data_IF_288091902333
#
_entry.id   IF_288091902333
#
_cell.length_a   1.000
_cell.length_b   1.000
_cell.length_c   1.000
_cell.angle_alpha   90.00
_cell.angle_beta   90.00
_cell.angle_gamma   90.00
#
_symmetry.space_group_name_H-M   'P 1'
#
loop_
_entity.id
_entity.type
_entity.pdbx_description
1 polymer ?
#
# COMPACT_ATOMS: atom_id res chain seq x y z
N UNK A 1 14.20 7.29 11.77
CA UNK A 1 13.20 6.64 11.58
C UNK A 1 12.40 7.61 10.52
N UNK A 2 11.61 7.15 9.72
CA UNK A 2 11.00 8.02 8.63
C UNK A 2 9.79 7.63 8.01
N UNK A 3 8.95 7.95 6.75
CA UNK A 3 8.19 7.39 6.57
C UNK A 3 8.38 6.63 5.17
N UNK A 4 7.94 5.36 5.15
CA UNK A 4 7.82 4.59 4.28
C UNK A 4 6.32 4.60 3.35
N UNK A 5 6.23 5.77 2.54
CA UNK A 5 4.78 5.95 1.47
C UNK A 5 5.11 5.79 0.30
N UNK A 6 4.15 4.73 -0.67
CA UNK A 6 3.61 4.67 -1.98
C UNK A 6 5.13 3.85 -2.62
N UNK A 7 5.59 3.94 -3.42
CA UNK A 7 7.04 3.32 -4.20
C UNK A 7 8.11 2.76 -2.97
N UNK A 8 8.18 3.89 -1.82
CA UNK A 8 8.92 3.13 -1.00
C UNK A 8 8.48 1.80 -0.31
N UNK A 9 7.40 2.19 0.21
CA UNK A 9 6.39 0.64 0.42
C UNK A 9 6.52 -0.45 -0.53
N UNK A 10 6.18 -0.01 -1.45
CA UNK A 10 6.34 -0.77 -2.83
C UNK A 10 7.71 -1.66 -2.98
N UNK A 11 8.73 -0.99 -2.89
CA UNK A 11 10.25 -1.43 -2.72
C UNK A 11 10.36 -2.49 -1.66
N UNK A 12 9.91 -1.92 -0.83
CA UNK A 12 10.17 -2.98 0.40
C UNK A 12 9.30 -4.08 0.61
N UNK A 13 8.43 -4.26 -0.03
CA UNK A 13 7.49 -5.72 -0.12
C UNK A 13 8.12 -6.07 -1.40
N UNK A 14 8.38 -5.88 -2.26
CA UNK A 14 9.43 -6.21 -3.02
C UNK A 14 10.31 -7.30 -2.59
N UNK A 15 11.07 -6.74 -1.36
CA UNK A 15 12.21 -7.19 -0.46
C UNK A 15 11.61 -8.97 -0.57
N UNK A 16 12.72 -9.63 0.00
CA UNK A 16 12.39 -11.03 0.84
C UNK A 16 12.00 -10.96 2.12
N UNK A 17 12.60 -9.80 2.78
CA UNK A 17 12.07 -9.67 4.83
C UNK A 17 12.35 -8.12 4.48
N UNK A 18 10.95 -7.47 5.50
CA UNK A 18 11.37 -6.06 5.86
C UNK A 18 11.24 -5.91 7.52
N UNK A 19 12.17 -5.19 8.01
CA UNK A 19 12.52 -4.64 9.14
C UNK A 19 11.68 -3.19 9.71
N UNK A 20 11.23 -3.19 10.41
CA UNK A 20 10.87 -1.39 10.97
C UNK A 20 10.99 -1.26 12.15
N UNK A 21 11.51 -0.21 12.95
CA UNK A 21 11.71 0.13 14.02
C UNK A 21 9.75 0.84 14.81
N UNK A 22 9.77 0.23 15.93
CA UNK A 22 8.54 0.94 16.72
C UNK A 22 8.74 2.20 17.17
N UNK A 23 8.55 3.39 16.12
CA UNK A 23 8.62 4.56 16.69
C UNK A 23 7.72 5.37 15.83
N UNK A 24 6.90 6.75 16.28
CA UNK A 24 5.86 7.19 15.78
C UNK A 24 5.89 7.93 14.37
N UNK A 25 7.21 7.72 13.90
CA UNK A 25 7.86 8.33 12.80
C UNK A 25 7.76 7.88 11.89
N UNK A 26 7.80 6.19 12.38
CA UNK A 26 7.59 5.30 11.11
C UNK A 26 6.42 4.70 10.65
N UNK A 27 6.22 5.19 9.40
CA UNK A 27 4.98 5.70 8.87
C UNK A 27 4.71 4.81 7.62
N UNK A 28 4.02 3.72 7.09
CA UNK A 28 3.63 2.79 6.03
C UNK A 28 2.08 3.12 5.61
N UNK A 29 2.20 3.32 3.88
CA UNK A 29 1.25 3.69 3.37
C UNK A 29 1.39 3.30 2.04
N UNK A 30 0.12 3.46 0.91
CA UNK A 30 0.35 3.60 -0.05
C UNK A 30 -0.87 4.62 -0.72
N UNK A 31 -0.05 5.91 0.03
CA UNK A 31 -1.66 6.73 -0.56
C UNK A 31 -1.57 7.50 -1.64
N UNK A 32 -0.97 6.89 -2.71
CA UNK A 32 -1.56 6.86 -4.36
C UNK A 32 -3.20 7.46 -4.40
N UNK A 33 -3.68 6.67 -4.37
CA UNK A 33 -5.30 6.23 -4.18
C UNK A 33 -5.78 8.45 -3.81
N UNK A 34 -4.63 8.74 -3.11
CA UNK A 34 -5.10 10.31 -2.31
C UNK A 34 -4.60 11.35 -3.64
N UNK A 35 -3.99 10.64 -4.38
CA UNK A 35 -3.68 11.34 -5.86
C UNK A 35 -4.28 11.26 -6.89
N UNK A 36 -5.27 10.52 -6.52
CA UNK A 36 -6.26 9.50 -8.09
C UNK A 36 -5.65 8.80 -8.44
N UNK A 37 -4.80 8.27 -8.27
CA UNK A 37 -3.76 7.23 -8.93
C UNK A 37 -3.88 5.53 -8.14
N UNK A 38 -2.72 5.01 -8.69
CA UNK A 38 -3.35 3.37 -8.01
C UNK A 38 -1.79 2.98 -8.08
N UNK A 39 -1.27 2.21 -6.70
CA UNK A 39 0.04 1.57 -6.28
C UNK A 39 0.56 0.77 -7.82
N UNK A 40 1.57 1.29 -8.28
CA UNK A 40 1.98 0.93 -9.67
C UNK A 40 3.63 -0.50 -9.58
N UNK A 41 3.82 -0.19 -8.35
CA UNK A 41 5.12 -1.08 -8.47
C UNK A 41 5.25 -2.58 -7.47
N UNK A 42 3.51 -2.98 -7.76
CA UNK A 42 3.42 -4.33 -7.39
C UNK A 42 2.53 -4.07 -6.02
N UNK A 43 2.24 -3.00 -5.71
CA UNK A 43 1.66 -2.88 -4.24
C UNK A 43 0.28 -3.39 -4.21
N UNK A 44 -0.56 -3.38 -5.25
CA UNK A 44 -1.55 -3.93 -5.40
C UNK A 44 -2.04 -5.41 -5.55
N UNK A 45 -0.91 -6.10 -5.29
CA UNK A 45 -0.41 -7.70 -6.10
C UNK A 45 0.27 -8.40 -4.81
N UNK A 46 1.56 -7.43 -4.06
CA UNK A 46 1.93 -7.99 -2.81
C UNK A 46 1.47 -7.80 -1.65
N UNK A 47 0.21 -6.34 -1.83
CA UNK A 47 0.19 -5.80 -0.24
C UNK A 47 -1.02 -7.42 0.34
N UNK A 48 -2.01 -7.35 -1.16
CA UNK A 48 -3.60 -8.25 -0.64
C UNK A 48 -2.40 -9.88 -0.36
N UNK A 49 -1.25 -10.56 -0.66
CA UNK A 49 -0.64 -11.74 -0.55
C UNK A 49 0.18 -12.04 1.09
N UNK A 50 0.67 -10.70 1.61
CA UNK A 50 1.17 -10.60 2.70
C UNK A 50 0.57 -9.96 3.42
N UNK A 51 -0.74 -9.06 3.48
CA UNK A 51 -1.89 -8.79 4.69
C UNK A 51 -3.10 -9.84 4.09
N UNK A 52 -3.93 -9.37 5.43
CA UNK A 52 -5.38 -10.37 5.22
C UNK A 52 -5.54 -8.93 4.06
N UNK A 53 -6.90 -9.61 2.82
CA UNK A 53 -7.19 -8.71 2.21
C UNK A 53 -8.29 -7.46 2.30
N UNK A 54 -9.42 -7.66 3.42
CA UNK A 54 -9.75 -6.42 3.93
C UNK A 54 -8.71 -5.30 4.49
N UNK A 55 -7.52 -5.88 5.08
CA UNK A 55 -6.57 -4.72 5.70
C UNK A 55 -5.40 -4.32 4.34
N UNK A 56 -5.42 -5.20 3.29
CA UNK A 56 -4.67 -4.49 1.99
C UNK A 56 -6.08 -3.64 1.38
N UNK A 57 -7.15 -3.98 1.12
CA UNK A 57 -7.72 -3.23 0.31
C UNK A 57 -8.27 -1.72 1.39
N UNK A 58 -8.36 -1.73 2.95
CA UNK A 58 -8.21 -0.59 3.74
C UNK A 58 -6.93 0.28 3.54
N UNK A 59 -5.74 -0.03 3.31
CA UNK A 59 -4.76 0.40 3.31
C UNK A 59 -4.85 1.15 1.79
N UNK A 60 -5.16 0.49 0.64
CA UNK A 60 -5.06 1.19 -0.82
C UNK A 60 -6.13 1.73 -0.99
N UNK A 61 -7.25 1.67 -0.24
CA UNK A 61 -8.25 2.27 -0.88
C UNK A 61 -8.34 3.88 -0.21
N UNK A 62 -7.74 3.96 1.17
CA UNK A 62 -8.04 4.83 1.73
C UNK A 62 -6.42 5.98 2.02
N UNK A 63 -5.61 5.25 1.32
CA UNK A 63 -4.29 5.54 1.49
C UNK A 63 -4.07 5.92 2.86
N UNK A 64 -4.72 5.54 4.21
CA UNK A 64 -4.48 5.95 5.62
C UNK A 64 -2.82 5.07 5.67
N UNK A 65 -2.09 6.25 7.02
CA UNK A 65 -0.95 6.01 7.38
C UNK A 65 -0.97 4.92 8.23
N UNK A 66 -0.08 3.87 8.77
CA UNK A 66 -0.03 3.03 9.28
C UNK A 66 1.33 3.13 9.98
N UNK A 67 0.83 2.96 11.68
CA UNK A 67 2.40 2.91 12.38
C UNK A 67 2.77 1.93 12.76
N UNK A 68 3.71 1.39 12.70
CA UNK A 68 4.58 0.15 12.76
C UNK A 68 4.06 -0.98 13.52
N UNK A 69 3.73 -0.19 14.89
CA UNK A 69 2.76 -1.27 15.86
C UNK A 69 1.71 -1.67 15.32
N UNK A 70 0.66 -1.08 14.33
CA UNK A 70 -0.34 -1.55 13.83
C UNK A 70 -0.29 -1.95 12.38
N UNK A 71 0.61 -2.33 12.29
CA UNK A 71 0.90 -3.21 10.60
C UNK A 71 1.03 -4.42 11.13
N UNK A 72 -0.06 -5.36 10.12
CA UNK A 72 0.32 -7.16 10.53
C UNK A 72 1.80 -7.50 10.38
N UNK A 73 2.10 -8.34 11.22
CA UNK A 73 3.12 -9.29 11.19
C UNK A 73 3.78 -9.46 9.81
N UNK A 74 2.74 -10.14 9.00
CA UNK A 74 2.80 -10.58 7.62
C UNK A 74 3.55 -9.64 6.77
N UNK A 75 3.22 -7.99 6.77
CA UNK A 75 4.03 -7.36 5.97
C UNK A 75 5.32 -6.93 6.67
N UNK A 76 5.44 -6.95 7.41
CA UNK A 76 7.08 -6.33 8.30
C UNK A 76 7.19 -6.93 10.16
N UNK A 77 8.68 -6.88 10.18
CA UNK A 77 9.01 -7.41 11.70
C UNK A 77 9.36 -6.00 12.36
N UNK A 78 8.60 -6.02 13.91
CA UNK A 78 8.70 -4.54 14.14
C UNK A 78 9.64 -4.60 14.84
N UNK A 79 11.06 -3.70 15.29
CA UNK A 79 12.26 -3.58 16.00
C UNK A 79 11.87 -2.49 17.10
N UNK A 80 12.49 -2.64 18.60
CA UNK A 80 12.06 -1.75 19.51
C UNK A 80 13.08 -0.48 19.00
N UNK A 81 13.83 -1.23 19.00
CA UNK A 81 15.51 -0.42 19.02
C UNK A 81 16.35 0.01 17.87
N UNK A 82 16.00 1.56 17.38
CA UNK A 82 16.53 2.09 16.43
C UNK A 82 17.87 1.52 16.19
N UNK A 83 19.08 1.72 17.43
CA UNK A 83 20.27 1.58 17.10
C UNK A 83 20.62 0.27 16.78
N UNK A 84 19.85 -1.10 16.85
CA UNK A 84 20.14 -2.01 16.35
C UNK A 84 19.76 -2.44 14.98
N UNK A 85 19.18 -1.61 14.42
CA UNK A 85 18.47 -1.84 12.65
C UNK A 85 19.40 -2.13 12.26
N UNK A 86 20.50 -1.54 11.83
CA UNK A 86 21.76 -1.82 10.79
C UNK A 86 21.98 -3.34 11.23
N UNK A 87 22.46 -3.55 12.66
CA UNK A 87 22.66 -5.06 12.96
C UNK A 87 22.00 -6.17 12.52
N UNK A 88 20.68 -5.86 12.90
CA UNK A 88 19.68 -7.02 12.54
C UNK A 88 19.70 -7.16 11.65
N UNK A 89 19.56 -5.77 10.69
CA UNK A 89 18.90 -6.24 9.18
C UNK A 89 20.07 -7.20 8.42
N UNK A 90 21.76 -6.71 8.85
CA UNK A 90 22.80 -7.53 8.19
C UNK A 90 23.05 -8.98 8.83
N UNK A 91 22.68 -9.17 9.88
CA UNK A 91 22.21 -10.68 10.48
C UNK A 91 20.95 -11.31 9.94
N UNK A 92 20.11 -11.05 9.64
CA UNK A 92 19.00 -11.56 9.11
C UNK A 92 19.70 -12.00 7.63
N UNK A 93 19.95 -10.72 7.03
CA UNK A 93 20.58 -11.41 5.35
C UNK A 93 21.08 -12.19 5.42
N UNK A 94 22.03 -12.58 6.48
CA UNK A 94 23.00 -13.54 6.47
C UNK A 94 22.22 -14.81 6.98
N UNK A 95 21.36 -14.42 7.95
CA UNK A 95 20.77 -15.47 8.03
C UNK A 95 19.81 -16.41 7.05
N UNK A 96 18.78 -15.35 6.47
CA UNK A 96 18.22 -15.90 5.04
C UNK A 96 19.67 -16.41 4.03
N UNK A 97 20.97 -15.87 3.70
CA UNK A 97 21.39 -16.37 2.79
C UNK A 97 22.13 -17.81 2.97
N UNK A 98 22.19 -18.06 4.27
CA UNK A 98 22.70 -19.20 4.90
C UNK A 98 21.30 -20.13 5.22
N UNK A 99 20.22 -19.94 4.71
CA UNK A 99 18.97 -20.61 5.07
C UNK A 99 18.42 -21.20 6.51
N UNK A 100 19.37 -20.58 7.61
CA UNK A 100 18.47 -20.58 9.18
C UNK A 100 17.44 -20.05 9.35
N UNK A 101 17.02 -18.90 8.28
CA UNK A 101 15.62 -18.09 8.12
C UNK A 101 15.00 -18.02 6.83
N UNK A 102 13.78 -18.45 7.21
CA UNK A 102 13.14 -18.36 6.18
C UNK A 102 12.52 -17.34 5.42
N UNK A 103 12.63 -16.83 4.46
CA UNK A 103 11.60 -15.44 3.74
C UNK A 103 10.54 -15.42 3.89
N UNK A 104 9.68 -16.78 3.68
CA UNK A 104 8.20 -16.87 4.17
C UNK A 104 7.88 -16.83 5.53
N UNK A 105 7.36 -15.87 5.69
CA UNK A 105 6.51 -15.10 7.07
C UNK A 105 5.13 -15.70 6.55
N UNK A 106 5.20 -17.08 7.35
CA UNK A 106 3.26 -17.90 7.07
C UNK A 106 2.59 -17.22 7.83
N UNK A 107 1.56 -16.73 7.06
CA UNK A 107 0.19 -16.47 7.74
C UNK A 107 -0.28 -17.63 8.60
N UNK A 108 -0.72 -17.55 9.75
CA UNK A 108 -1.71 -18.12 10.80
C UNK A 108 -2.35 -18.71 9.78
N UNK A 109 -2.64 -20.26 10.34
CA UNK A 109 -3.48 -21.58 9.36
C UNK A 109 -4.61 -21.00 9.09
N UNK A 110 -5.33 -20.46 10.20
CA UNK A 110 -6.67 -19.81 9.95
C UNK A 110 -6.47 -18.52 9.56
N UNK A 111 -5.81 -16.99 9.31
CA UNK A 111 -5.74 -16.58 7.98
C UNK A 111 -5.08 -16.91 6.71
N UNK A 112 -4.80 -17.86 6.45
CA UNK A 112 -4.62 -18.52 5.07
C UNK A 112 -5.92 -19.44 4.79
N UNK A 113 -6.68 -20.00 5.55
CA UNK A 113 -7.77 -20.15 5.50
C UNK A 113 -8.66 -19.59 4.79
N UNK A 114 -8.66 -18.58 5.49
CA UNK A 114 -9.77 -17.40 5.03
C UNK A 114 -9.62 -16.66 4.45
N UNK A 115 -8.25 -16.00 4.21
CA UNK A 115 -8.14 -15.23 3.19
C UNK A 115 -8.22 -16.55 1.52
N UNK A 116 -8.11 -17.62 1.80
CA UNK A 116 -8.21 -18.78 0.47
C UNK A 116 -9.89 -18.52 0.55
N UNK A 117 -10.80 -18.87 1.44
CA UNK A 117 -12.16 -18.64 1.22
C UNK A 117 -12.82 -17.52 0.23
N UNK A 118 -12.32 -16.09 1.11
CA UNK A 118 -12.59 -14.76 0.76
C UNK A 118 -11.59 -14.70 -0.61
N UNK A 119 -10.53 -15.41 -1.12
CA UNK A 119 -10.01 -15.16 -2.32
C UNK A 119 -11.06 -15.63 -3.34
N UNK A 120 -11.68 -17.25 -2.90
CA UNK A 120 -12.71 -17.60 -3.86
C UNK A 120 -13.68 -17.12 -4.95
N UNK A 121 -13.52 -16.75 -5.78
CA UNK A 121 -14.05 -16.20 -6.82
C UNK A 121 -15.62 -15.20 -6.77
N UNK A 122 -16.03 -16.11 -6.25
CA UNK A 122 -17.51 -16.49 -5.81
C UNK A 122 -17.84 -15.15 -4.64
N UNK A 123 -17.08 -15.37 -3.42
CA UNK A 123 -17.13 -14.62 -2.37
C UNK A 123 -16.39 -13.49 -2.33
N UNK A 124 -15.49 -13.37 -3.11
CA UNK A 124 -14.51 -12.51 -3.47
C UNK A 124 -15.41 -11.00 -4.45
N UNK A 125 -15.88 -11.50 -5.02
CA UNK A 125 -16.90 -10.63 -6.31
C UNK A 125 -18.40 -10.53 -5.15
N UNK A 126 -18.59 -11.14 -4.63
CA UNK A 126 -20.28 -10.95 -4.75
C UNK A 126 -20.25 -10.55 -2.64
N UNK A 127 -18.95 -10.34 -2.42
CA UNK A 127 -18.94 -10.11 -0.79
C UNK A 127 -17.90 -9.07 -0.77
N UNK A 128 -16.68 -9.37 -0.51
CA UNK A 128 -15.52 -8.60 -0.38
C UNK A 128 -15.68 -7.53 -1.42
N UNK A 129 -15.77 -7.32 -2.85
CA UNK A 129 -15.28 -6.08 -3.46
C UNK A 129 -16.63 -5.52 -3.84
N UNK A 130 -18.21 -6.47 -3.48
CA UNK A 130 -19.00 -5.64 -3.72
C UNK A 130 -19.04 -4.18 -2.46
N UNK A 131 -19.07 -5.03 -1.14
CA UNK A 131 -18.78 -4.50 -0.21
C UNK A 131 -17.69 -2.95 0.16
N UNK A 132 -16.39 -3.93 -0.59
CA UNK A 132 -15.35 -2.27 -1.09
C UNK A 132 -16.11 -1.30 -2.20
N UNK A 133 -16.75 -1.83 -2.85
CA UNK A 133 -17.01 -0.92 -3.66
C UNK A 133 -18.10 -0.09 -3.17
N UNK A 134 -19.32 -0.43 -2.64
CA UNK A 134 -20.42 -0.07 -2.03
C UNK A 134 -19.71 0.91 -0.98
N UNK A 135 -18.97 0.91 -0.09
CA UNK A 135 -18.00 1.42 1.16
C UNK A 135 -17.41 2.68 -0.51
N UNK A 136 -16.85 2.37 -1.29
CA UNK A 136 -16.20 3.50 -2.18
C UNK A 136 -17.13 4.40 -2.64
N UNK A 137 -17.85 3.63 -3.58
CA UNK A 137 -19.36 4.91 -4.11
C UNK A 137 -20.03 5.82 -3.18
N UNK A 138 -19.81 5.32 -1.58
CA UNK A 138 -21.04 6.10 -0.96
C UNK A 138 -19.79 7.13 -0.04
N UNK A 139 -18.51 6.56 -0.34
CA UNK A 139 -17.57 8.04 -0.28
C UNK A 139 -17.35 8.91 -0.87
N UNK A 140 -17.20 8.48 -2.03
CA UNK A 140 -16.53 9.26 -3.67
C UNK A 140 -17.97 9.56 -4.46
N UNK A 141 -18.92 9.32 -3.89
CA UNK A 141 -20.49 9.58 -4.82
C UNK A 141 -20.16 8.79 -6.25
N UNK A 142 -18.82 8.48 -6.40
CA UNK A 142 -19.25 7.93 -7.70
C UNK A 142 -17.81 8.97 -8.83
N UNK A 143 -17.75 9.88 -8.29
CA UNK A 143 -16.92 11.24 -9.19
C UNK A 143 -15.09 10.54 -8.88
N UNK A 144 -14.67 9.37 -8.52
CA UNK A 144 -13.22 9.13 -8.51
C UNK A 144 -12.70 7.77 -8.77
N UNK A 145 -12.71 7.54 -9.99
CA UNK A 145 -12.15 6.32 -10.96
C UNK A 145 -11.23 5.46 -9.84
N UNK A 146 -10.16 6.02 -9.17
CA UNK A 146 -9.02 5.67 -8.89
C UNK A 146 -9.72 4.16 -8.06
N UNK A 147 -10.04 3.99 -6.87
CA UNK A 147 -10.60 3.46 -6.29
C UNK A 147 -11.49 1.97 -7.03
N UNK A 148 -12.37 2.65 -7.39
CA UNK A 148 -12.38 1.59 -8.66
C UNK A 148 -11.56 0.62 -9.71
N UNK A 149 -11.11 1.00 -10.01
CA UNK A 149 -9.70 0.48 -10.91
C UNK A 149 -8.74 -0.33 -9.86
N UNK A 150 -8.41 -0.10 -8.82
CA UNK A 150 -7.73 -0.33 -7.71
C UNK A 150 -8.54 -1.76 -7.45
N UNK A 151 -9.75 -1.77 -6.91
CA UNK A 151 -10.73 -3.39 -6.85
C UNK A 151 -10.56 -4.21 -7.98
N UNK A 152 -10.83 -3.54 -9.27
CA UNK A 152 -10.45 -4.02 -10.45
C UNK A 152 -9.32 -5.08 -10.67
N UNK A 153 -8.15 -4.40 -10.66
CA UNK A 153 -7.05 -5.02 -10.51
C UNK A 153 -6.64 -6.04 -9.30
N UNK A 154 -6.63 -5.41 -8.16
CA UNK A 154 -7.03 -6.59 -7.06
C UNK A 154 -7.55 -7.72 -7.45
N UNK A 155 -8.97 -7.47 -7.59
CA UNK A 155 -9.62 -9.03 -8.41
C UNK A 155 -8.65 -9.56 -9.79
N UNK A 156 -8.60 -8.93 -10.26
CA UNK A 156 -7.69 -9.84 -11.50
C UNK A 156 -6.38 -10.32 -10.90
N UNK A 157 -5.68 -10.14 -10.19
CA UNK A 157 -4.38 -10.61 -10.00
C UNK A 157 -4.45 -11.56 -8.60
N UNK A 158 -6.27 -11.42 -7.82
CA UNK A 158 -6.53 -12.74 -7.03
C UNK A 158 -7.07 -14.23 -7.55
N UNK A 159 -8.01 -13.50 -8.49
CA UNK A 159 -8.55 -14.49 -9.57
C UNK A 159 -7.52 -14.90 -10.48
N UNK A 160 -7.19 -14.22 -11.54
CA UNK A 160 -5.84 -14.85 -12.27
C UNK A 160 -4.46 -15.59 -12.57
N UNK A 161 -4.20 -15.21 -11.47
CA UNK A 161 -3.15 -15.24 -10.37
C UNK A 161 -1.99 -14.01 -10.89
N UNK A 162 -0.40 -14.12 -10.58
CA UNK A 162 0.04 -12.93 -10.04
C UNK A 162 0.53 -12.39 -11.37
N UNK A 163 0.97 -13.43 -12.46
CA UNK A 163 1.42 -12.93 -13.36
C UNK A 163 0.31 -11.67 -14.10
N UNK A 164 -1.34 -12.41 -13.94
CA UNK A 164 -1.91 -11.54 -14.60
C UNK A 164 -2.63 -10.06 -13.82
N UNK A 165 -1.88 -10.39 -12.51
CA UNK A 165 -2.18 -9.27 -11.59
C UNK A 165 -1.28 -8.08 -11.67
N UNK A 166 -0.04 -9.15 -11.55
CA UNK A 166 1.10 -7.29 -12.16
C UNK A 166 1.10 -6.77 -13.29
N UNK A 167 0.05 -8.34 -14.26
CA UNK A 167 0.44 -7.35 -16.48
C UNK A 167 -1.01 -6.85 -15.70
N UNK A 168 -2.18 -6.86 -14.92
CA UNK A 168 -3.15 -5.85 -14.88
C UNK A 168 -3.06 -4.81 -14.51
N UNK A 169 -2.00 -4.11 -13.19
CA UNK A 169 -1.24 -3.60 -12.70
C UNK A 169 -0.70 -2.40 -14.08
N UNK A 170 -0.11 -3.35 -14.78
CA UNK A 170 0.83 -2.77 -15.57
C UNK A 170 0.55 -2.32 -16.79
N UNK A 171 -0.59 -3.20 -17.24
CA UNK A 171 -1.60 -3.46 -18.46
C UNK A 171 -2.77 -3.90 -18.56
N UNK A 172 -3.36 -3.04 -17.33
CA UNK A 172 -4.39 -2.14 -17.63
C UNK A 172 -3.83 -1.09 -19.01
N UNK A 173 -4.18 -1.40 -20.00
CA UNK A 173 -3.34 -1.62 -20.97
C UNK A 173 -2.72 -0.12 -21.36
N UNK A 174 -1.51 -0.30 -21.48
CA UNK A 174 -0.52 0.44 -21.87
C UNK A 174 -0.43 1.22 -20.37
N UNK A 175 0.97 2.17 -20.47
CA UNK A 175 1.03 3.03 -19.38
C UNK A 175 0.11 4.41 -19.24
N UNK A 176 -0.59 4.25 -20.21
CA UNK A 176 -1.67 5.17 -20.51
C UNK A 176 -2.81 5.11 -20.31
N UNK A 177 -3.76 3.68 -20.19
CA UNK A 177 -5.13 3.61 -19.69
C UNK A 177 -5.50 3.37 -18.35
N UNK A 178 -4.68 2.95 -17.46
CA UNK A 178 -5.19 3.12 -15.98
C UNK A 178 -4.64 3.91 -14.80
N UNK A 179 -3.16 4.11 -14.66
CA UNK A 179 -1.78 4.66 -14.59
C UNK A 179 -2.33 6.31 -14.97
N UNK A 180 -2.01 5.74 -16.46
CA UNK A 180 -1.62 7.29 -17.34
C UNK A 180 -3.79 7.95 -17.19
N UNK A 181 -4.77 7.34 -17.77
CA UNK A 181 -5.85 8.09 -17.93
C UNK A 181 -6.11 8.74 -16.56
N UNK A 182 -5.73 7.80 -15.25
CA UNK A 182 -5.87 8.47 -13.95
C UNK A 182 -4.97 9.80 -14.13
N UNK A 183 -3.65 9.21 -14.33
CA UNK A 183 -2.91 11.01 -14.50
C UNK A 183 -3.23 11.78 -15.24
N UNK A 184 -4.34 11.47 -16.47
CA UNK A 184 -4.85 12.35 -16.77
C UNK A 184 -5.95 12.96 -16.53
N UNK A 185 -6.66 12.40 -16.14
CA UNK A 185 -8.46 12.74 -15.16
C UNK A 185 -8.36 13.83 -14.74
N UNK A 186 -9.31 15.08 -15.07
CA UNK A 186 -9.34 16.34 -14.30
C UNK A 186 -9.16 15.78 -12.17
N UNK A 187 -9.41 14.79 -11.80
CA UNK A 187 -9.91 14.75 -10.68
C UNK A 187 -8.36 14.59 -10.25
N UNK A 188 -7.08 13.98 -10.83
CA UNK A 188 -6.02 13.57 -10.84
C UNK A 188 -5.20 15.00 -10.68
N UNK A 189 -5.61 15.98 -11.58
CA UNK A 189 -4.87 16.83 -12.13
C UNK A 189 -5.19 18.11 -11.09
N UNK A 190 -6.36 17.88 -10.10
CA UNK A 190 -6.82 18.88 -9.42
C UNK A 190 -6.65 18.05 -7.90
N UNK A 191 -6.14 17.01 -7.73
CA UNK A 191 -5.88 16.43 -6.19
C UNK A 191 -4.19 16.80 -6.39
N UNK A 192 -3.55 16.76 -7.52
CA UNK A 192 -1.77 17.08 -7.29
C UNK A 192 -1.90 18.50 -6.91
N UNK A 193 -2.71 19.11 -7.76
CA UNK A 193 -3.04 20.78 -7.43
C UNK A 193 -2.81 20.92 -5.92
N UNK A 194 -4.30 20.45 -5.22
CA UNK A 194 -4.64 20.62 -3.66
C UNK A 194 -3.35 19.94 -2.92
N UNK A 195 -2.38 19.00 -3.24
CA UNK A 195 -1.11 18.48 -2.68
C UNK A 195 -0.12 19.38 -2.85
N UNK A 196 -0.05 19.76 -4.23
CA UNK A 196 1.07 21.01 -4.28
C UNK A 196 0.66 22.04 -3.15
N UNK A 197 -0.76 22.62 -3.67
CA UNK A 197 -0.99 23.85 -2.63
C UNK A 197 -0.51 23.96 -1.11
N UNK A 198 -1.34 22.63 -0.43
CA UNK A 198 -1.15 21.88 0.93
C UNK A 198 0.52 21.84 1.36
N UNK A 199 1.27 21.64 0.40
CA UNK A 199 2.59 20.90 0.75
C UNK A 199 3.39 22.54 1.17
N UNK A 200 3.34 23.37 -0.08
CA UNK A 200 3.40 24.84 -0.01
C UNK A 200 2.85 25.96 1.25
N UNK A 201 1.50 25.34 1.65
CA UNK A 201 0.84 26.42 2.95
C UNK A 201 1.56 25.74 4.07
N UNK A 202 2.45 24.50 4.10
CA UNK A 202 2.82 24.54 5.16
C UNK A 202 4.10 24.87 6.08
N UNK A 203 4.64 25.81 4.23
CA UNK A 203 5.99 26.46 4.73
C UNK A 203 5.86 27.91 4.84
N UNK A 204 6.85 28.26 6.17
CA UNK A 204 6.54 29.84 6.18
C UNK A 204 7.31 30.17 5.25
N UNK A 205 6.32 30.91 4.16
CA UNK A 205 7.34 31.14 3.03
C UNK A 205 7.40 32.94 3.19
N UNK A 206 7.75 33.51 4.68
CA UNK A 206 8.23 34.65 5.25
C UNK A 206 8.87 34.22 6.31
N UNK A 207 9.22 33.04 6.43
CA UNK A 207 10.27 33.12 7.54
C UNK A 207 9.94 33.37 8.64
N UNK A 208 10.73 33.18 9.91
CA UNK A 208 10.35 33.27 11.54
C UNK A 208 10.09 34.47 11.65
N UNK A 209 9.00 34.54 12.23
CA UNK A 209 8.46 35.80 12.66
C UNK A 209 9.70 36.60 13.53
N UNK A 210 10.06 37.88 13.11
CA UNK A 210 10.51 38.99 14.17
C UNK A 210 10.47 39.03 15.35
N UNK A 211 11.14 38.82 16.40
CA UNK A 211 10.18 38.49 17.67
C UNK A 211 10.25 40.01 17.94
N UNK A 212 8.71 40.69 18.25
CA UNK A 212 9.08 42.02 18.60
C UNK A 212 9.20 42.08 19.97
N UNK A 213 9.99 43.11 20.25
CA UNK A 213 10.65 43.58 21.37
C UNK A 213 9.68 44.66 22.61
#
# INVERSE_FOLDING_TARGET
>A
MGSCLGGGLELALACHYRIAVNDKKTQLALPEVMLGLLPGAGGTQRLPRLASIPNALDMILTGKRLTADRVEHGILQILDCKRYLESVAVNTAKALANGSLTAKREKSFLQNAQDKIMSTSLVLDKVVLKMARDKVMKQTAGNYPAPLKILDVIRTGLVNGPTQGYAAEAKAELRIQAFGELTQTYQSAALIGLFNGSTETKKNKYGQGIAVK
#
